data_IF_300720872487
#
_entry.id   IF_300720872487
#
_cell.length_a   1.000
_cell.length_b   1.000
_cell.length_c   1.000
_cell.angle_alpha   90.00
_cell.angle_beta   90.00
_cell.angle_gamma   90.00
#
_symmetry.space_group_name_H-M   'P 1'
#
loop_
_entity.id
_entity.type
_entity.pdbx_description
1 polymer ?
#
# COMPACT_ATOMS: atom_id res chain seq x y z
N UNK A 1 -13.24 2.66 12.90
CA UNK A 1 -12.16 2.23 13.15
C UNK A 1 -11.19 1.52 12.14
N UNK A 2 -10.41 1.69 11.44
CA UNK A 2 -9.89 1.42 10.41
C UNK A 2 -8.67 0.57 11.17
N UNK A 3 -8.90 -0.53 10.92
CA UNK A 3 -8.12 -2.46 11.10
C UNK A 3 -6.77 -2.60 10.58
N UNK A 4 -5.90 -2.29 11.58
CA UNK A 4 -3.90 -2.55 11.14
C UNK A 4 -3.78 -3.77 10.91
N UNK A 5 -3.15 -4.62 9.64
CA UNK A 5 -2.95 -6.25 9.57
C UNK A 5 -1.42 -6.23 9.80
N UNK A 6 -0.56 -7.10 10.24
CA UNK A 6 0.74 -7.42 10.64
C UNK A 6 0.59 -8.37 8.75
N UNK A 7 -0.75 -9.06 8.44
CA UNK A 7 -0.27 -9.70 7.08
C UNK A 7 -0.87 -8.65 5.73
N UNK A 8 0.22 -9.02 5.22
CA UNK A 8 0.19 -8.36 3.77
C UNK A 8 -0.52 -8.44 2.99
N UNK A 9 -1.86 -7.78 2.51
CA UNK A 9 -2.78 -8.16 1.43
C UNK A 9 -2.28 -8.43 -0.26
N UNK A 10 -2.57 -8.95 -0.67
CA UNK A 10 -3.00 -9.37 -2.40
C UNK A 10 -3.12 -8.05 -2.76
N UNK A 11 -2.03 -7.21 -3.95
CA UNK A 11 -2.60 -6.60 -4.73
C UNK A 11 -3.64 -6.71 -5.69
N UNK A 12 -3.48 -8.10 -5.92
CA UNK A 12 -5.06 -8.38 -6.91
C UNK A 12 -6.25 -8.44 -6.16
N UNK A 13 -6.60 -8.64 -4.75
CA UNK A 13 -7.52 -8.20 -4.03
C UNK A 13 -7.70 -7.02 -3.68
N UNK A 14 -7.60 -5.76 -4.17
CA UNK A 14 -7.21 -4.13 -3.95
C UNK A 14 -8.65 -4.27 -5.49
N UNK A 15 -9.42 -3.29 -4.92
CA UNK A 15 -10.53 -2.79 -6.11
C UNK A 15 -10.01 -1.19 -6.47
N UNK A 16 -10.29 -0.94 -7.65
CA UNK A 16 -9.67 0.12 -8.45
C UNK A 16 -10.24 1.26 -7.27
N UNK A 17 -9.63 2.43 -6.92
CA UNK A 17 -9.95 3.73 -5.76
C UNK A 17 -9.63 3.18 -4.31
N UNK A 18 -9.67 1.27 -4.10
CA UNK A 18 -8.70 1.48 -2.92
C UNK A 18 -6.94 1.36 -2.60
N UNK A 19 -7.10 2.58 -1.46
CA UNK A 19 -5.61 2.67 -0.91
C UNK A 19 -5.43 1.96 0.39
N UNK A 20 -4.38 1.28 -0.29
CA UNK A 20 -3.12 0.35 0.89
C UNK A 20 -2.17 1.46 1.36
N UNK A 21 -2.62 1.19 2.80
CA UNK A 21 -1.44 2.20 3.52
C UNK A 21 -0.69 1.35 3.86
N UNK A 22 0.89 1.85 4.05
CA UNK A 22 2.20 0.84 4.41
C UNK A 22 2.87 1.58 5.78
N UNK A 23 2.96 1.30 6.60
CA UNK A 23 3.46 1.68 8.01
C UNK A 23 4.23 0.62 8.66
N UNK A 24 4.99 1.29 9.85
CA UNK A 24 5.00 0.32 10.87
C UNK A 24 4.24 0.63 12.28
N UNK A 25 4.40 0.24 13.48
CA UNK A 25 3.51 0.50 14.92
C UNK A 25 4.46 1.73 15.43
N UNK A 26 5.56 1.88 15.44
CA UNK A 26 6.60 2.78 15.76
C UNK A 26 6.52 4.39 14.95
N UNK A 27 6.25 4.32 13.73
CA UNK A 27 6.04 5.27 12.96
C UNK A 27 4.96 5.90 12.22
N UNK A 28 4.04 5.05 11.94
CA UNK A 28 2.19 4.97 11.26
C UNK A 28 2.87 5.11 10.56
N UNK A 29 2.28 5.26 8.94
CA UNK A 29 2.26 5.47 8.06
C UNK A 29 3.69 5.93 7.23
N UNK A 30 4.45 5.58 6.29
CA UNK A 30 4.84 5.86 5.25
C UNK A 30 4.85 6.04 3.64
N UNK A 31 4.14 5.33 3.55
CA UNK A 31 3.63 5.70 2.24
C UNK A 31 2.23 4.42 1.99
N UNK A 32 1.54 4.85 0.87
CA UNK A 32 0.66 4.30 0.28
C UNK A 32 0.34 3.77 -1.28
N UNK A 33 -0.61 3.10 -1.27
CA UNK A 33 -0.44 2.62 -2.83
C UNK A 33 -1.81 2.76 -3.23
N UNK A 34 -2.37 3.38 -4.35
CA UNK A 34 -3.37 3.40 -4.60
C UNK A 34 -3.76 2.88 -6.19
N UNK A 35 -4.82 1.61 -6.04
CA UNK A 35 -4.44 0.92 -7.11
C UNK A 35 -5.19 2.01 -8.48
N UNK A 36 -5.16 2.18 -9.27
CA UNK A 36 -5.93 3.03 -10.66
C UNK A 36 -6.76 1.90 -11.50
N UNK A 37 -6.11 0.40 -11.84
CA UNK A 37 -6.20 -0.06 -12.72
C UNK A 37 -6.14 -1.40 -12.60
N UNK A 38 -6.39 -2.65 -13.69
CA UNK A 38 -5.54 -3.64 -13.44
C UNK A 38 -4.67 -4.29 -13.01
N UNK A 39 -3.02 -3.46 -13.66
CA UNK A 39 -1.97 -3.66 -13.56
C UNK A 39 -1.23 -2.22 -13.04
N UNK A 40 -2.05 -0.96 -12.79
CA UNK A 40 -1.35 0.47 -12.48
C UNK A 40 -1.68 1.03 -11.66
N UNK A 41 -0.64 1.53 -10.59
CA UNK A 41 -0.33 1.41 -9.10
C UNK A 41 0.10 3.16 -8.56
N UNK A 42 -0.45 4.22 -8.52
CA UNK A 42 0.24 4.69 -7.75
C UNK A 42 1.08 4.51 -6.45
N UNK A 43 2.25 4.81 -5.97
CA UNK A 43 3.06 4.94 -4.57
C UNK A 43 3.15 6.46 -4.49
N UNK A 44 2.52 6.55 -3.27
CA UNK A 44 2.74 8.34 -2.75
C UNK A 44 3.70 7.65 -1.74
N UNK A 45 4.74 8.53 -1.47
CA UNK A 45 5.88 8.64 -0.56
C UNK A 45 5.92 9.90 0.23
N UNK A 46 5.21 10.54 1.18
CA UNK A 46 5.03 11.55 1.73
C UNK A 46 4.75 12.70 0.33
N UNK A 47 4.45 12.50 -0.45
CA UNK A 47 3.97 13.73 -1.72
C UNK A 47 4.38 13.81 -2.74
N UNK A 48 5.31 12.46 -2.79
CA UNK A 48 6.00 11.90 -4.14
C UNK A 48 5.09 10.99 -4.61
N UNK A 49 4.30 11.11 -6.33
CA UNK A 49 3.47 9.95 -6.82
C UNK A 49 4.38 9.29 -7.83
N UNK A 50 4.50 8.12 -7.66
CA UNK A 50 5.35 7.25 -8.87
C UNK A 50 3.90 6.19 -8.90
N UNK A 51 4.26 6.14 -10.01
CA UNK A 51 3.22 5.06 -11.42
C UNK A 51 4.22 4.30 -11.45
N UNK A 52 3.79 2.59 -10.95
CA UNK A 52 4.29 1.82 -11.45
C UNK A 52 3.31 0.75 -11.84
N UNK A 53 4.14 -0.66 -12.37
CA UNK A 53 3.13 -2.33 -12.81
C UNK A 53 3.40 -2.86 -11.31
N UNK A 54 2.47 -3.77 -11.41
CA UNK A 54 1.97 -4.67 -10.40
C UNK A 54 3.14 -5.20 -9.58
N UNK A 55 4.13 -5.87 -10.73
CA UNK A 55 5.20 -6.78 -10.38
C UNK A 55 6.34 -5.54 -9.76
N UNK A 56 6.36 -4.52 -9.91
CA UNK A 56 7.70 -3.48 -9.32
C UNK A 56 6.61 -3.50 -7.95
N UNK A 57 5.67 -2.87 -7.85
CA UNK A 57 4.74 -2.38 -6.57
C UNK A 57 4.97 -3.45 -5.81
N UNK A 58 4.55 -4.59 -6.16
CA UNK A 58 4.98 -5.76 -5.03
C UNK A 58 5.80 -5.73 -4.46
N UNK A 59 7.24 -5.68 -5.53
CA UNK A 59 8.34 -5.68 -5.18
C UNK A 59 9.14 -4.46 -3.75
N UNK A 60 8.42 -3.20 -4.01
CA UNK A 60 8.55 -2.03 -3.18
C UNK A 60 7.91 -2.74 -1.88
N UNK A 61 6.96 -3.05 -1.66
CA UNK A 61 6.01 -3.42 -0.76
C UNK A 61 6.85 -4.27 0.02
N UNK A 62 7.37 -5.40 -0.94
CA UNK A 62 8.32 -6.60 -0.01
C UNK A 62 9.33 -6.36 0.17
N UNK A 63 10.02 -5.57 -0.30
CA UNK A 63 11.37 -5.31 0.71
C UNK A 63 10.98 -4.14 1.70
N UNK A 64 10.50 -3.41 1.74
CA UNK A 64 10.04 -2.71 2.97
C UNK A 64 9.34 -3.62 4.05
N UNK A 65 8.91 -4.56 3.82
CA UNK A 65 7.95 -5.46 5.08
C UNK A 65 9.23 -6.22 5.43
N UNK A 66 10.17 -6.59 4.78
CA UNK A 66 11.71 -7.67 4.90
C UNK A 66 12.25 -6.64 6.34
N UNK A 67 12.53 -5.17 5.97
CA UNK A 67 13.38 -4.45 5.85
C UNK A 67 12.89 -3.62 7.83
N UNK A 68 11.20 -3.69 7.50
CA UNK A 68 10.37 -2.87 8.44
C UNK A 68 9.54 -4.08 8.53
N UNK A 69 9.03 -3.99 10.69
CA UNK A 69 8.07 -4.70 10.77
C UNK A 69 6.77 -3.77 10.24
N UNK A 70 6.35 -4.33 9.05
CA UNK A 70 5.56 -3.85 8.20
C UNK A 70 3.55 -3.95 8.65
N UNK A 71 2.68 -2.47 8.86
CA UNK A 71 1.63 -3.20 9.44
C UNK A 71 0.89 -2.32 8.19
N UNK A 72 -0.18 -2.79 7.79
CA UNK A 72 -1.19 -2.60 6.47
C UNK A 72 -2.65 -2.03 7.15
N UNK A 73 -3.13 -1.25 6.39
CA UNK A 73 -4.45 -0.83 6.23
C UNK A 73 -5.43 -0.43 4.72
N UNK A 74 -6.53 -1.08 4.43
CA UNK A 74 -6.85 -0.34 3.30
C UNK A 74 -8.12 0.58 3.78
N UNK A 75 -8.15 2.13 2.80
CA UNK A 75 -9.49 2.70 2.93
C UNK A 75 -9.55 2.36 1.57
N UNK A 76 -11.15 2.89 1.42
CA UNK A 76 -11.84 3.34 0.34
C UNK A 76 -12.13 5.18 0.11
N UNK A 77 -11.94 5.26 -0.69
CA UNK A 77 -12.44 6.52 -1.19
C UNK A 77 -13.79 7.41 -0.80
N UNK A 78 -14.95 6.05 -0.32
CA UNK A 78 -15.85 6.62 -0.48
C UNK A 78 -16.64 6.63 1.28
N UNK A 79 -15.39 6.46 2.15
CA UNK A 79 -15.80 6.19 3.21
C UNK A 79 -14.80 7.77 4.30
#
# INVERSE_FOLDING_TARGET
MIEKSTVRPKLNELKNGDVLHIGTEDKGEIFTVTKLGENTYILDRGGQLMEYGRAVMAKNIYGFAEKYKAVYWITHENE
#
